data_IF_528665668548
#
_entry.id   IF_528665668548
#
_cell.length_a   1.000
_cell.length_b   1.000
_cell.length_c   1.000
_cell.angle_alpha   90.00
_cell.angle_beta   90.00
_cell.angle_gamma   90.00
#
_symmetry.space_group_name_H-M   'P 1'
#
loop_
_entity.id
_entity.type
_entity.pdbx_description
1 polymer ?
#
# COMPACT_ATOMS: atom_id res chain seq x y z
N UNK A 1 25.14 14.00 -25.65
CA UNK A 1 26.46 14.04 -25.08
C UNK A 1 26.97 14.91 -23.96
N UNK A 2 26.34 15.88 -23.94
CA UNK A 2 26.54 16.89 -22.27
C UNK A 2 26.78 16.38 -21.34
N UNK A 3 25.95 15.24 -21.06
CA UNK A 3 25.72 14.21 -19.88
C UNK A 3 26.62 13.44 -19.60
N UNK A 4 27.53 13.34 -20.78
CA UNK A 4 28.86 12.24 -20.22
C UNK A 4 30.02 13.06 -20.80
N UNK A 5 30.16 13.78 -21.30
CA UNK A 5 31.48 14.30 -21.47
C UNK A 5 31.42 15.80 -20.25
N UNK A 6 30.52 16.16 -19.81
CA UNK A 6 30.48 16.80 -18.68
C UNK A 6 30.42 16.87 -17.43
N UNK A 7 29.63 15.28 -17.09
CA UNK A 7 29.51 14.63 -15.88
C UNK A 7 30.05 13.29 -15.61
N UNK A 8 30.60 12.39 -16.91
CA UNK A 8 30.72 11.38 -16.72
C UNK A 8 29.98 10.29 -16.48
N UNK A 9 28.40 10.71 -16.91
CA UNK A 9 27.14 10.12 -16.73
C UNK A 9 26.98 9.05 -17.99
N UNK A 10 27.14 7.85 -17.80
CA UNK A 10 26.55 6.68 -18.88
C UNK A 10 24.79 6.39 -18.37
N UNK A 11 24.33 6.61 -19.81
CA UNK A 11 22.24 5.98 -19.83
C UNK A 11 22.66 4.83 -20.49
N UNK A 12 21.52 3.71 -19.95
CA UNK A 12 21.08 2.73 -20.78
C UNK A 12 19.99 3.31 -21.61
N UNK A 13 19.91 3.14 -22.82
CA UNK A 13 18.31 3.03 -23.62
C UNK A 13 17.57 2.27 -23.10
N UNK A 14 16.16 2.60 -22.96
CA UNK A 14 15.54 1.50 -22.73
C UNK A 14 14.20 2.15 -23.64
N UNK A 15 13.76 0.93 -24.58
CA UNK A 15 12.67 1.13 -24.75
C UNK A 15 11.36 1.03 -23.97
N UNK A 16 10.87 2.34 -23.71
CA UNK A 16 9.11 2.65 -23.31
C UNK A 16 8.27 1.82 -23.26
N UNK A 17 8.20 1.60 -24.94
CA UNK A 17 7.30 0.94 -25.15
C UNK A 17 6.56 -0.56 -24.81
N UNK A 18 8.11 -1.20 -24.47
CA UNK A 18 7.52 -2.65 -23.79
C UNK A 18 8.16 -2.58 -22.37
N UNK A 19 8.13 -1.37 -21.73
CA UNK A 19 8.54 -1.22 -20.07
C UNK A 19 6.96 -1.21 -19.34
N UNK A 20 6.96 -2.28 -18.49
CA UNK A 20 5.85 -1.98 -17.81
C UNK A 20 5.38 -1.50 -16.57
N UNK A 21 4.72 -0.73 -16.60
CA UNK A 21 4.53 0.36 -14.99
C UNK A 21 4.26 0.07 -13.74
N UNK A 22 4.68 0.07 -12.69
CA UNK A 22 4.04 -0.01 -11.24
C UNK A 22 2.69 -0.59 -11.67
N UNK A 23 2.28 -2.14 -10.94
CA UNK A 23 0.79 -2.78 -10.98
C UNK A 23 0.37 -3.25 -12.55
N UNK A 24 1.06 -2.46 -13.72
CA UNK A 24 1.26 -3.09 -15.33
C UNK A 24 1.97 -4.56 -15.55
N UNK A 25 2.33 -5.26 -14.42
CA UNK A 25 3.35 -6.34 -14.81
C UNK A 25 2.19 -7.60 -14.85
N UNK A 26 1.09 -6.84 -15.73
CA UNK A 26 0.36 -8.50 -16.11
C UNK A 26 0.50 -9.17 -17.95
N UNK A 27 -0.07 -10.09 -18.19
CA UNK A 27 -0.50 -10.40 -19.52
C UNK A 27 -1.04 -9.52 -20.14
N UNK A 28 -0.67 -8.72 -21.20
CA UNK A 28 -1.59 -8.12 -21.67
C UNK A 28 -3.19 -9.12 -22.25
N UNK A 29 -2.51 -10.09 -23.26
CA UNK A 29 -3.75 -11.41 -23.76
C UNK A 29 -4.57 -12.04 -22.44
N UNK A 30 -4.53 -11.66 -21.12
CA UNK A 30 -5.15 -12.48 -20.11
C UNK A 30 -4.81 -11.90 -19.21
N UNK A 31 -5.29 -10.35 -19.25
CA UNK A 31 -5.88 -9.42 -18.19
C UNK A 31 -6.80 -10.11 -16.88
N UNK A 32 -7.81 -10.50 -17.61
CA UNK A 32 -9.25 -10.79 -16.83
C UNK A 32 -8.71 -11.81 -15.54
N UNK A 33 -8.34 -13.06 -16.33
CA UNK A 33 -7.61 -14.23 -15.37
C UNK A 33 -7.01 -13.81 -14.45
N UNK A 34 -5.63 -12.68 -14.79
CA UNK A 34 -4.87 -12.37 -13.80
C UNK A 34 -6.06 -11.48 -12.89
N UNK A 35 -6.50 -10.60 -12.86
CA UNK A 35 -7.61 -10.04 -12.16
C UNK A 35 -8.06 -10.81 -11.14
N UNK A 36 -9.27 -11.66 -11.82
CA UNK A 36 -9.60 -12.92 -11.18
C UNK A 36 -8.94 -13.46 -9.71
N UNK A 37 -7.61 -13.94 -10.35
CA UNK A 37 -6.20 -14.85 -9.46
C UNK A 37 -6.17 -14.02 -8.66
N UNK A 38 -6.00 -12.77 -8.27
CA UNK A 38 -5.41 -11.24 -7.39
C UNK A 38 -6.87 -11.08 -6.29
N UNK A 39 -8.37 -11.19 -6.99
CA UNK A 39 -9.70 -11.00 -6.35
C UNK A 39 -10.12 -12.35 -5.57
N UNK A 40 -9.45 -13.63 -6.00
CA UNK A 40 -9.76 -14.48 -4.84
C UNK A 40 -8.67 -14.91 -3.98
N UNK A 41 -7.20 -14.14 -4.30
CA UNK A 41 -6.33 -13.95 -3.12
C UNK A 41 -6.41 -12.83 -2.03
N UNK A 42 -7.07 -11.81 -2.53
CA UNK A 42 -7.83 -11.22 -1.32
C UNK A 42 -8.92 -11.45 -0.49
N UNK A 43 -9.96 -12.13 -0.97
CA UNK A 43 -11.31 -12.72 -0.46
C UNK A 43 -10.46 -14.02 0.80
N UNK A 44 -9.62 -14.74 -0.01
CA UNK A 44 -8.87 -15.47 1.31
C UNK A 44 -8.08 -15.24 2.16
N UNK A 45 -8.24 -13.68 2.18
CA UNK A 45 -7.89 -12.30 3.23
C UNK A 45 -8.47 -11.98 4.05
N UNK A 46 -10.08 -12.10 4.17
CA UNK A 46 -11.26 -12.17 4.69
C UNK A 46 -11.68 -10.37 4.07
N UNK A 47 -11.34 -10.21 2.38
CA UNK A 47 -12.37 -9.24 2.33
C UNK A 47 -13.49 -9.71 1.35
N UNK A 48 -14.30 -8.71 1.09
CA UNK A 48 -15.55 -8.90 0.42
C UNK A 48 -15.28 -9.36 -0.88
N UNK A 49 -15.57 -9.95 -1.92
CA UNK A 49 -15.81 -10.27 -3.37
C UNK A 49 -15.46 -9.04 -4.30
N UNK A 50 -16.53 -8.08 -3.81
CA UNK A 50 -16.57 -6.92 -4.60
C UNK A 50 -15.45 -6.09 -4.58
N UNK A 51 -15.01 -5.89 -2.84
CA UNK A 51 -13.47 -5.49 -2.84
C UNK A 51 -12.18 -5.67 -2.62
N UNK A 52 -12.46 -6.93 -2.80
CA UNK A 52 -11.02 -7.40 -3.49
C UNK A 52 -11.01 -7.33 -5.39
N UNK A 53 -12.08 -7.60 -5.61
CA UNK A 53 -11.91 -7.39 -6.83
C UNK A 53 -11.64 -5.92 -7.51
N UNK A 54 -12.56 -4.68 -7.04
CA UNK A 54 -12.31 -3.53 -7.20
C UNK A 54 -10.69 -3.28 -6.60
N UNK A 55 -10.16 -4.00 -5.79
CA UNK A 55 -8.31 -3.84 -5.42
C UNK A 55 -7.63 -4.38 -6.30
N UNK A 56 -7.61 -5.33 -6.78
CA UNK A 56 -7.35 -5.73 -8.04
C UNK A 56 -7.45 -5.80 -9.36
N UNK A 57 -8.63 -4.46 -9.57
CA UNK A 57 -8.79 -3.78 -11.01
C UNK A 57 -7.47 -2.10 -10.59
N UNK A 58 -7.53 -2.18 -9.41
CA UNK A 58 -6.98 -0.68 -9.50
C UNK A 58 -5.74 -0.65 -8.88
N UNK A 59 -5.11 -1.92 -8.61
CA UNK A 59 -3.99 -2.26 -8.12
C UNK A 59 -2.93 -3.03 -9.06
N UNK A 60 -4.03 -3.67 -10.09
CA UNK A 60 -3.22 -4.96 -10.48
C UNK A 60 -2.19 -5.69 -10.04
N UNK A 61 -1.16 -5.54 -10.67
CA UNK A 61 0.18 -6.56 -10.13
C UNK A 61 0.47 -6.17 -8.50
N UNK A 62 0.37 -5.46 -8.44
CA UNK A 62 0.65 -4.74 -6.81
C UNK A 62 -0.52 -5.26 -6.30
N UNK A 63 -1.76 -5.80 -6.81
CA UNK A 63 -2.83 -5.71 -5.03
C UNK A 63 -2.40 -7.15 -4.14
N UNK A 64 -1.50 -8.22 -4.67
CA UNK A 64 -0.97 -8.93 -3.51
C UNK A 64 -0.38 -8.18 -2.45
N UNK A 65 0.26 -7.05 -2.84
CA UNK A 65 1.27 -6.55 -1.58
C UNK A 65 0.23 -5.57 -0.95
N UNK A 66 -0.83 -5.42 -1.28
CA UNK A 66 -1.99 -4.60 -0.22
C UNK A 66 -2.66 -5.81 0.28
N UNK A 67 -3.26 -6.89 -0.46
CA UNK A 67 -3.37 -8.42 0.64
C UNK A 67 -2.67 -8.62 1.65
N UNK A 68 -0.99 -8.92 1.55
CA UNK A 68 -0.81 -8.89 2.45
C UNK A 68 -0.74 -8.48 3.33
N UNK A 69 -0.84 -6.94 3.47
CA UNK A 69 -1.34 -5.80 4.87
C UNK A 69 -2.78 -6.61 5.81
N UNK A 70 -3.16 -7.40 4.98
CA UNK A 70 -4.35 -7.85 5.84
C UNK A 70 -4.04 -9.07 6.85
N UNK A 71 -2.51 -9.22 7.17
CA UNK A 71 -2.52 -10.19 8.47
C UNK A 71 -1.79 -9.18 9.35
N UNK A 72 -1.34 -8.02 8.77
CA UNK A 72 -0.35 -6.56 9.40
C UNK A 72 -1.17 -5.58 10.33
N UNK A 73 -2.57 -5.52 9.76
CA UNK A 73 -3.15 -3.95 9.72
C UNK A 73 -4.79 -4.75 10.62
N UNK A 74 -5.21 -4.06 11.68
CA UNK A 74 -6.82 -4.42 11.78
C UNK A 74 -7.25 -3.18 10.98
N UNK A 75 -9.04 -3.82 10.79
CA UNK A 75 -9.49 -2.50 10.34
C UNK A 75 -9.57 -1.12 10.77
N UNK A 76 -9.27 -0.05 10.75
CA UNK A 76 -9.30 1.03 11.31
C UNK A 76 -10.82 1.55 11.84
N UNK A 77 -10.64 2.16 12.75
CA UNK A 77 -12.38 3.19 13.18
C UNK A 77 -12.88 3.80 12.17
N UNK A 78 -14.36 3.17 11.68
CA UNK A 78 -15.23 4.05 10.24
C UNK A 78 -14.25 3.89 9.08
N UNK A 79 -13.72 2.90 8.73
CA UNK A 79 -13.00 2.57 7.37
C UNK A 79 -13.60 1.16 7.24
N UNK A 80 -14.15 0.64 6.13
CA UNK A 80 -13.80 -1.04 5.69
C UNK A 80 -12.33 -1.35 6.00
N UNK A 81 -12.34 -2.86 5.74
CA UNK A 81 -10.75 -3.39 6.00
C UNK A 81 -10.19 -2.83 4.48
N UNK A 82 -10.91 -3.24 3.13
CA UNK A 82 -10.26 -2.76 1.89
C UNK A 82 -9.90 -1.52 1.90
N UNK A 83 -10.51 -0.44 2.81
CA UNK A 83 -10.11 1.18 2.29
C UNK A 83 -8.78 1.14 3.51
N UNK A 84 -8.75 0.35 4.48
CA UNK A 84 -7.83 0.47 5.23
C UNK A 84 -6.17 -0.07 4.68
N UNK A 85 -6.01 -0.98 4.46
CA UNK A 85 -5.69 -1.52 3.46
C UNK A 85 -5.54 -1.03 2.32
N UNK A 86 -5.66 -0.17 1.35
CA UNK A 86 -5.56 0.83 0.33
C UNK A 86 -5.01 2.00 0.82
N UNK A 87 -5.68 2.80 1.96
CA UNK A 87 -5.17 4.13 2.29
C UNK A 87 -3.17 3.62 3.16
N UNK A 88 -3.11 2.58 3.72
CA UNK A 88 -1.67 2.38 4.30
C UNK A 88 -0.88 1.48 2.90
N UNK A 89 -1.40 1.59 2.34
CA UNK A 89 -0.64 1.15 0.56
C UNK A 89 -0.24 2.04 -0.11
N UNK A 90 -1.01 3.03 0.13
CA UNK A 90 -1.36 4.21 -0.89
C UNK A 90 0.13 5.55 -0.09
N UNK A 91 0.10 5.27 1.29
CA UNK A 91 0.67 6.10 2.37
C UNK A 91 2.02 5.62 2.51
N UNK A 92 2.61 4.44 1.84
CA UNK A 92 3.61 4.11 2.27
C UNK A 92 4.27 3.21 1.04
N UNK A 93 3.78 3.53 -0.27
CA UNK A 93 4.28 2.92 -1.44
C UNK A 93 4.26 4.06 -2.65
N UNK A 94 2.91 5.14 -2.28
CA UNK A 94 2.76 5.54 -3.67
C UNK A 94 3.10 7.47 -3.18
N UNK A 95 4.07 7.44 -2.24
CA UNK A 95 4.52 8.73 -1.87
C UNK A 95 3.70 9.53 -1.52
N UNK A 96 2.09 9.36 -0.99
CA UNK A 96 0.51 10.45 -0.57
C UNK A 96 1.63 11.31 0.73
N UNK A 97 2.49 11.25 1.42
CA UNK A 97 2.34 12.55 1.63
C UNK A 97 2.63 13.92 0.82
N UNK A 98 2.61 14.05 -0.44
CA UNK A 98 2.52 14.94 -1.62
C UNK A 98 1.32 14.80 -2.23
N UNK A 99 0.10 13.48 -2.39
CA UNK A 99 -0.87 13.47 -2.65
C UNK A 99 -2.04 13.54 -2.17
N UNK A 100 -2.14 13.88 -0.76
CA UNK A 100 -3.41 13.86 0.07
C UNK A 100 -4.32 15.14 -0.33
N UNK A 101 -3.33 16.18 -1.52
CA UNK A 101 -3.75 17.10 -2.39
C UNK A 101 -4.54 16.68 -3.51
N UNK A 102 -4.06 15.40 -4.04
CA UNK A 102 -4.07 14.65 -5.68
C UNK A 102 -5.56 13.60 -5.21
N UNK A 103 -5.51 12.97 -3.97
CA UNK A 103 -6.71 11.87 -4.31
C UNK A 103 -7.67 12.11 -4.09
N UNK A 104 -8.09 13.35 -3.42
CA UNK A 104 -9.43 14.10 -3.07
C UNK A 104 -9.74 15.14 -3.63
N UNK A 105 -8.80 15.66 -4.60
CA UNK A 105 -9.05 17.29 -5.70
C UNK A 105 -9.29 17.22 -6.73
N UNK A 106 -10.70 16.93 -6.86
CA UNK A 106 -10.66 17.88 -8.01
C UNK A 106 -12.86 18.29 -8.28
N UNK A 107 -12.83 19.22 -8.74
CA UNK A 107 -13.38 20.73 -8.51
C UNK A 107 -14.28 21.47 -7.47
N UNK A 108 -14.43 21.68 -6.03
CA UNK A 108 -15.58 22.55 -5.64
C UNK A 108 -14.66 23.71 -4.36
N UNK A 109 -14.87 24.97 -4.37
CA UNK A 109 -14.33 25.85 -4.15
C UNK A 109 -14.24 25.49 -2.31
N UNK A 110 -13.38 25.16 -1.60
CA UNK A 110 -12.98 25.80 -0.17
C UNK A 110 -11.47 25.42 -0.01
N UNK A 111 -10.92 26.48 -0.09
CA UNK A 111 -8.97 25.17 -0.18
C UNK A 111 -8.22 25.51 0.92
N UNK A 112 -8.49 26.17 2.25
CA UNK A 112 -8.16 26.12 3.16
C UNK A 112 -8.81 25.39 4.55
N UNK A 113 -9.97 25.34 4.51
CA UNK A 113 -10.72 24.08 5.52
C UNK A 113 -10.40 22.74 5.35
N UNK A 114 -10.62 22.66 4.02
CA UNK A 114 -10.15 20.89 3.44
C UNK A 114 -8.73 20.64 3.89
N UNK A 115 -7.92 21.06 3.18
CA UNK A 115 -6.37 20.97 3.54
C UNK A 115 -6.17 20.79 5.38
N UNK A 116 -6.77 21.56 6.60
CA UNK A 116 -6.15 21.29 7.63
C UNK A 116 -7.35 19.93 7.95
N UNK A 117 -8.39 19.47 7.33
CA UNK A 117 -9.07 18.95 7.69
C UNK A 117 -8.03 17.61 7.56
N UNK A 118 -7.85 17.52 6.28
CA UNK A 118 -6.67 15.93 5.68
C UNK A 118 -5.58 15.91 6.45
N UNK A 119 -4.99 17.50 6.51
CA UNK A 119 -3.79 17.25 7.31
C UNK A 119 -4.05 16.51 9.05
N UNK A 120 -5.37 17.01 9.45
CA UNK A 120 -5.47 16.24 10.25
C UNK A 120 -6.12 14.75 10.41
N UNK A 121 -7.12 14.24 9.41
CA UNK A 121 -6.52 12.87 9.35
C UNK A 121 -5.42 12.19 9.00
N UNK A 122 -4.51 12.52 8.19
CA UNK A 122 -3.33 11.89 7.47
C UNK A 122 -2.01 11.84 9.16
N UNK A 123 -2.48 12.53 9.51
CA UNK A 123 -1.72 12.67 10.91
C UNK A 123 -2.15 11.67 12.10
N UNK A 124 -3.63 11.73 12.05
CA UNK A 124 -4.34 10.95 12.94
C UNK A 124 -4.33 9.05 12.20
N UNK A 125 -4.44 9.10 11.19
CA UNK A 125 -3.59 8.21 10.37
C UNK A 125 -2.56 7.37 10.18
N UNK A 126 -1.60 8.52 10.41
CA UNK A 126 0.02 8.44 10.46
C UNK A 126 0.30 7.81 12.05
N UNK A 127 -0.48 8.24 13.09
CA UNK A 127 0.06 8.34 14.21
C UNK A 127 -1.01 6.57 14.61
N UNK A 128 -1.93 6.15 14.07
CA UNK A 128 -2.67 4.67 14.06
C UNK A 128 -1.90 3.74 13.58
N UNK A 129 -0.90 4.22 12.71
CA UNK A 129 -0.54 2.96 11.91
C UNK A 129 1.00 3.20 12.54
N UNK A 130 1.75 3.71 12.76
CA UNK A 130 3.02 3.88 13.96
C UNK A 130 2.56 3.01 15.39
N UNK A 131 1.58 3.41 15.75
CA UNK A 131 0.73 1.98 17.39
C UNK A 131 0.88 1.10 16.71
N UNK A 132 -0.23 0.87 15.82
CA UNK A 132 -0.06 -0.42 15.16
C UNK A 132 0.98 -1.42 14.86
N UNK A 133 1.81 -0.94 14.33
CA UNK A 133 3.55 -1.67 13.76
C UNK A 133 4.23 -1.67 15.20
N UNK A 134 4.09 -0.75 16.25
CA UNK A 134 4.79 -0.91 17.56
C UNK A 134 4.51 -1.59 18.46
N UNK A 135 3.02 -1.81 17.98
CA UNK A 135 2.15 -2.96 19.12
C UNK A 135 2.65 -3.95 18.85
N UNK A 136 2.94 -4.56 17.63
CA UNK A 136 3.56 -5.68 16.88
C UNK A 136 4.93 -6.10 17.19
N UNK A 137 5.49 -5.25 17.00
CA UNK A 137 6.62 -4.94 17.46
C UNK A 137 6.82 -5.52 19.03
N UNK A 138 6.16 -4.94 20.09
CA UNK A 138 6.05 -5.60 21.56
C UNK A 138 5.41 -6.68 21.47
N UNK A 139 4.33 -7.33 20.90
CA UNK A 139 4.03 -8.76 21.28
C UNK A 139 4.77 -9.67 20.77
N UNK A 140 5.58 -9.75 19.34
CA UNK A 140 7.11 -10.44 18.74
C UNK A 140 7.75 -10.29 19.89
N UNK A 141 8.28 -9.27 20.67
CA UNK A 141 9.40 -9.70 21.67
C UNK A 141 8.79 -10.27 22.72
N UNK A 142 7.57 -9.85 23.11
CA UNK A 142 6.90 -10.69 24.22
C UNK A 142 7.41 -12.27 23.65
N UNK A 143 6.65 -12.86 23.01
CA UNK A 143 6.80 -14.38 22.56
C UNK A 143 8.01 -14.67 22.32
N UNK A 144 8.96 -13.82 21.56
CA UNK A 144 10.42 -14.26 21.63
C UNK A 144 10.88 -14.56 22.96
N UNK A 145 10.88 -13.63 24.22
CA UNK A 145 11.12 -13.48 25.36
C UNK A 145 10.60 -15.10 26.09
N UNK A 146 9.46 -14.97 26.07
CA UNK A 146 8.88 -16.80 26.57
C UNK A 146 9.03 -17.78 25.69
N UNK A 147 9.51 -17.86 24.88
CA UNK A 147 10.17 -18.63 24.17
C UNK A 147 11.43 -18.96 24.64
N UNK A 148 12.07 -18.43 24.58
CA UNK A 148 13.78 -18.46 25.61
C UNK A 148 13.53 -18.59 27.03
N UNK A 149 12.63 -18.39 27.53
CA UNK A 149 12.11 -18.28 29.16
C UNK A 149 11.71 -20.08 29.03
N UNK A 150 11.14 -20.90 28.32
CA UNK A 150 10.78 -21.82 28.38
C UNK A 150 12.11 -22.64 28.08
N UNK A 151 12.91 -23.02 26.99
CA UNK A 151 13.96 -22.97 26.23
C UNK A 151 15.44 -23.22 27.69
N UNK A 152 14.85 -22.05 28.76
CA UNK A 152 16.07 -22.22 30.12
C UNK A 152 15.70 -23.05 31.33
N UNK A 153 14.48 -23.76 31.01
CA UNK A 153 13.70 -24.34 32.34
C UNK A 153 13.72 -25.60 32.09
N UNK A 154 14.80 -26.32 31.17
CA UNK A 154 14.83 -27.66 30.93
C UNK A 154 16.07 -28.02 31.56
#
# INVERSE_FOLDING_TARGET
DILKAEFDRSFKLINSKTYPVSGGELNPANVDSEIEAFAQLGVSRGLDSKEAHYLANLYGSNAPKVFALAHSLEQAPGLSLADTLSLHYAMRNELLLAQLTSFFVVPTICSLCVIAWIASLSQFWMKWDDSMTGQKKKKQLTVLMSKQLSLTTI
#
